data_IF_384820099946
#
_entry.id   IF_384820099946
#
_cell.length_a   1.000
_cell.length_b   1.000
_cell.length_c   1.000
_cell.angle_alpha   90.00
_cell.angle_beta   90.00
_cell.angle_gamma   90.00
#
_symmetry.space_group_name_H-M   'P 1'
#
loop_
_entity.id
_entity.type
_entity.pdbx_description
1 polymer ?
#
# COMPACT_ATOMS: atom_id res chain seq x y z
N UNK A 1 -5.65 -8.00 -24.59
CA UNK A 1 -5.86 -8.64 -23.46
C UNK A 1 -6.75 -8.25 -22.74
N UNK A 2 -7.62 -9.34 -21.57
CA UNK A 2 -8.75 -8.81 -21.01
C UNK A 2 -7.81 -8.15 -19.62
N UNK A 3 -8.70 -6.93 -18.95
CA UNK A 3 -7.91 -6.37 -18.31
C UNK A 3 -7.85 -7.17 -16.32
N UNK A 4 -7.14 -7.29 -15.93
CA UNK A 4 -7.88 -7.91 -14.02
C UNK A 4 -8.31 -6.83 -13.50
N UNK A 5 -10.11 -7.24 -12.97
CA UNK A 5 -10.30 -6.61 -12.00
C UNK A 5 -10.19 -6.62 -10.69
N UNK A 6 -10.11 -5.46 -10.49
CA UNK A 6 -9.37 -5.64 -8.93
C UNK A 6 -10.26 -4.81 -7.77
N UNK A 7 -9.88 -4.60 -6.42
CA UNK A 7 -10.75 -4.05 -5.00
C UNK A 7 -9.85 -3.30 -4.78
N UNK A 8 -10.06 -2.23 -4.11
CA UNK A 8 -9.26 -1.36 -2.61
C UNK A 8 -9.75 -1.55 -1.63
N UNK A 9 -9.41 -2.01 -0.75
CA UNK A 9 -9.92 -1.90 0.97
C UNK A 9 -9.19 -0.29 1.55
N UNK A 10 -10.31 0.27 2.26
CA UNK A 10 -9.60 1.60 2.70
C UNK A 10 -9.94 2.70 1.37
N UNK A 11 -10.87 3.89 1.87
CA UNK A 11 -11.51 4.37 0.86
C UNK A 11 -11.10 6.03 1.58
N UNK A 12 -9.71 5.97 1.69
CA UNK A 12 -8.71 6.79 2.34
C UNK A 12 -8.30 7.75 1.59
N UNK A 13 -7.05 8.36 1.83
CA UNK A 13 -6.29 9.24 1.15
C UNK A 13 -5.44 8.44 -0.28
N UNK A 14 -4.87 7.05 0.50
CA UNK A 14 -4.06 6.21 -0.21
C UNK A 14 -4.83 5.56 -1.62
N UNK A 15 -6.28 5.17 -0.83
CA UNK A 15 -6.91 4.20 -2.08
C UNK A 15 -7.64 4.97 -2.88
N UNK A 16 -8.12 5.96 -2.57
CA UNK A 16 -8.79 7.06 -3.48
C UNK A 16 -7.57 7.65 -4.44
N UNK A 17 -6.41 7.64 -4.77
CA UNK A 17 -5.31 8.33 -5.38
C UNK A 17 -4.75 7.35 -6.21
N UNK A 18 -5.16 5.38 -5.68
CA UNK A 18 -4.79 4.59 -6.63
C UNK A 18 -5.84 4.34 -7.38
N UNK A 19 -7.30 4.48 -6.53
CA UNK A 19 -8.06 4.07 -7.92
C UNK A 19 -8.14 4.86 -9.22
N UNK A 20 -7.89 5.93 -8.27
CA UNK A 20 -7.31 6.55 -9.77
C UNK A 20 -6.22 6.98 -11.04
N UNK A 21 -5.81 6.52 -10.21
CA UNK A 21 -4.24 5.71 -11.21
C UNK A 21 -4.73 4.42 -11.54
N UNK A 22 -5.48 3.57 -11.76
CA UNK A 22 -6.06 2.55 -12.21
C UNK A 22 -6.52 2.82 -13.06
N UNK A 23 -7.97 3.60 -12.87
CA UNK A 23 -9.23 4.11 -13.73
C UNK A 23 -7.87 4.99 -14.98
N UNK A 24 -6.99 5.37 -15.02
CA UNK A 24 -6.40 6.33 -15.61
C UNK A 24 -5.50 6.14 -16.47
N UNK A 25 -4.14 5.20 -16.17
CA UNK A 25 -3.18 4.84 -16.30
C UNK A 25 -2.74 2.94 -16.56
N UNK A 26 -3.58 2.25 -15.80
CA UNK A 26 -3.38 1.21 -15.85
C UNK A 26 -4.14 0.58 -17.71
N UNK A 27 -3.31 -0.49 -17.89
CA UNK A 27 -3.34 -1.13 -18.96
C UNK A 27 -4.06 -2.22 -19.01
N UNK A 28 -3.39 -2.90 -17.72
CA UNK A 28 -3.99 -4.32 -17.20
C UNK A 28 -4.70 -4.40 -16.22
N UNK A 29 -5.08 -3.53 -15.17
CA UNK A 29 -6.20 -3.64 -14.36
C UNK A 29 -7.40 -2.68 -14.52
N UNK A 30 -8.56 -3.36 -14.08
CA UNK A 30 -9.94 -2.44 -14.22
C UNK A 30 -10.13 -2.44 -12.92
N UNK A 31 -10.73 -1.29 -11.94
CA UNK A 31 -11.40 -1.01 -11.00
C UNK A 31 -12.95 -1.43 -11.19
N UNK A 32 -13.00 -2.68 -10.23
CA UNK A 32 -14.25 -3.47 -9.63
C UNK A 32 -15.16 -2.76 -8.46
N UNK A 33 -14.65 -2.64 -7.24
CA UNK A 33 -15.05 -2.37 -6.02
C UNK A 33 -13.72 -1.34 -5.16
N UNK A 34 -14.76 -0.55 -4.54
CA UNK A 34 -14.15 0.71 -3.41
C UNK A 34 -14.67 -0.15 -2.46
N UNK A 35 -13.76 -0.46 -1.68
CA UNK A 35 -14.14 -0.62 0.13
C UNK A 35 -14.08 0.49 1.40
N UNK A 36 -14.98 0.56 2.27
CA UNK A 36 -14.78 1.32 3.12
C UNK A 36 -15.72 0.90 4.54
N UNK A 37 -15.24 1.76 6.01
CA UNK A 37 -16.45 1.16 7.35
C UNK A 37 -17.07 2.69 7.08
N UNK A 38 -16.91 3.84 6.67
CA UNK A 38 -17.80 5.31 6.88
C UNK A 38 -18.48 5.34 5.80
N UNK A 39 -19.91 4.88 5.65
CA UNK A 39 -20.62 5.49 4.52
C UNK A 39 -20.32 6.79 4.22
N UNK A 40 -19.62 7.76 5.21
CA UNK A 40 -19.58 9.27 4.71
C UNK A 40 -18.87 9.77 4.23
N UNK A 41 -17.77 8.50 4.01
CA UNK A 41 -16.46 8.56 3.25
C UNK A 41 -16.35 9.07 1.75
N UNK A 42 -15.52 10.54 1.92
CA UNK A 42 -15.59 11.01 0.16
C UNK A 42 -14.95 10.47 -0.48
N UNK A 43 -14.00 9.48 -0.36
CA UNK A 43 -13.29 8.20 -1.37
C UNK A 43 -14.74 7.47 -1.86
N UNK A 44 -15.05 6.77 -0.75
CA UNK A 44 -16.48 6.09 -1.52
C UNK A 44 -17.82 6.89 -2.27
N UNK A 45 -18.30 7.90 -1.93
CA UNK A 45 -18.64 9.08 -2.73
C UNK A 45 -17.77 9.50 -4.28
N UNK A 46 -16.86 9.41 -4.06
CA UNK A 46 -16.22 9.84 -5.25
C UNK A 46 -16.17 8.27 -6.24
N UNK A 47 -15.69 7.35 -5.71
CA UNK A 47 -16.03 6.29 -6.63
C UNK A 47 -17.17 5.42 -7.23
N UNK A 48 -18.42 5.93 -6.35
CA UNK A 48 -20.03 5.81 -6.64
C UNK A 48 -20.19 6.95 -8.28
N UNK A 49 -19.53 7.86 -7.75
CA UNK A 49 -19.34 8.57 -8.79
C UNK A 49 -19.18 8.71 -10.30
N UNK A 50 -17.54 7.57 -9.96
CA UNK A 50 -16.82 7.04 -11.14
C UNK A 50 -17.93 5.62 -11.60
N UNK A 51 -18.84 5.39 -10.98
CA UNK A 51 -19.56 3.82 -11.84
C UNK A 51 -18.56 3.02 -10.73
N UNK A 52 -17.90 2.75 -9.99
CA UNK A 52 -17.34 1.68 -8.96
C UNK A 52 -18.19 1.41 -8.13
N UNK A 53 -18.35 0.32 -8.35
CA UNK A 53 -19.33 -0.79 -7.11
C UNK A 53 -18.26 -0.28 -5.35
N UNK A 54 -19.68 -0.38 -4.48
CA UNK A 54 -19.43 0.52 -3.37
C UNK A 54 -20.18 -0.56 -2.27
N UNK A 55 -19.00 -0.03 -1.07
CA UNK A 55 -19.46 -0.84 0.30
C UNK A 55 -18.80 -0.05 1.72
N UNK A 56 -19.47 -0.13 2.26
CA UNK A 56 -19.04 0.65 3.69
C UNK A 56 -19.17 -0.40 5.09
N UNK A 57 -19.87 -1.82 4.48
CA UNK A 57 -19.42 -2.95 5.28
C UNK A 57 -18.44 -3.50 5.29
N UNK A 58 -16.96 -2.91 5.11
CA UNK A 58 -15.98 -3.58 5.16
C UNK A 58 -15.44 -4.85 4.07
N UNK A 59 -14.47 -5.50 4.78
CA UNK A 59 -14.31 -6.93 4.18
C UNK A 59 -15.38 -7.88 4.09
N UNK A 60 -16.78 -8.16 4.80
CA UNK A 60 -17.50 -8.80 4.57
C UNK A 60 -18.51 -8.39 3.32
N UNK A 61 -18.86 -6.57 3.98
CA UNK A 61 -19.34 -5.63 2.42
C UNK A 61 -18.81 -6.40 0.62
N UNK A 62 -17.33 -6.09 0.85
CA UNK A 62 -17.15 -6.80 -0.37
C UNK A 62 -17.46 -8.21 -0.90
N UNK A 63 -17.02 -9.38 0.36
CA UNK A 63 -17.22 -10.63 -0.35
C UNK A 63 -18.84 -10.64 -0.63
N UNK A 64 -19.66 -9.95 -0.13
CA UNK A 64 -21.18 -9.97 -0.64
C UNK A 64 -21.54 -9.40 -1.62
N UNK A 65 -20.38 -8.52 -2.93
CA UNK A 65 -20.74 -7.52 -3.94
C UNK A 65 -20.86 -8.94 -5.02
N UNK A 66 -21.95 -8.39 -6.08
CA UNK A 66 -22.12 -9.53 -7.45
C UNK A 66 -20.98 -9.78 -7.93
N UNK A 67 -19.62 -8.59 -7.82
CA UNK A 67 -18.50 -8.25 -8.33
C UNK A 67 -17.63 -8.99 -8.20
N UNK A 68 -17.82 -9.58 -7.29
CA UNK A 68 -16.80 -10.22 -6.15
C UNK A 68 -15.80 -11.45 -6.94
N UNK A 69 -16.43 -12.36 -7.39
CA UNK A 69 -16.42 -13.57 -7.97
C UNK A 69 -15.21 -13.10 -9.13
N UNK A 70 -15.34 -11.85 -9.79
CA UNK A 70 -14.61 -11.39 -11.01
C UNK A 70 -13.13 -10.93 -10.59
N UNK A 71 -12.96 -10.86 -9.10
CA UNK A 71 -11.62 -9.82 -8.43
C UNK A 71 -10.57 -10.81 -8.56
N UNK A 72 -9.73 -10.36 -8.72
CA UNK A 72 -8.84 -11.25 -8.72
C UNK A 72 -7.30 -10.76 -7.45
N UNK A 73 -7.51 -9.30 -7.58
CA UNK A 73 -6.43 -8.68 -6.89
C UNK A 73 -7.04 -8.01 -6.06
N UNK A 74 -6.45 -7.65 -4.86
CA UNK A 74 -7.28 -6.54 -3.89
C UNK A 74 -6.24 -5.99 -3.26
N UNK A 75 -6.21 -4.57 -3.18
CA UNK A 75 -5.13 -3.93 -3.08
C UNK A 75 -5.69 -3.28 -1.61
N UNK A 76 -4.95 -3.54 0.02
CA UNK A 76 -5.31 -3.20 0.84
C UNK A 76 -4.73 -1.21 2.06
N UNK A 77 -5.02 -0.40 1.33
CA UNK A 77 -4.86 1.03 2.15
C UNK A 77 -5.63 1.15 3.24
N UNK A 78 -5.59 0.04 4.10
CA UNK A 78 -6.56 0.67 5.56
C UNK A 78 -5.24 0.37 6.73
N UNK A 79 -5.23 -0.02 7.89
CA UNK A 79 -3.99 -0.47 8.47
C UNK A 79 -3.52 -1.86 9.16
N UNK A 80 -2.23 -1.62 9.68
CA UNK A 80 -1.50 -2.87 9.68
C UNK A 80 -2.54 -3.71 10.88
N UNK A 81 -3.28 -3.19 11.41
CA UNK A 81 -3.82 -4.31 12.46
C UNK A 81 -5.09 -5.02 11.81
N UNK A 82 -5.85 -4.49 10.58
CA UNK A 82 -6.75 -4.90 9.77
C UNK A 82 -5.91 -5.73 8.61
N UNK A 83 -4.99 -5.80 8.68
CA UNK A 83 -5.13 -6.16 6.93
C UNK A 83 -4.75 -8.02 7.15
N UNK A 84 -4.44 -8.45 8.69
CA UNK A 84 -4.06 -10.00 8.62
C UNK A 84 -5.60 -10.14 8.90
N UNK A 85 -6.46 -9.93 8.82
CA UNK A 85 -8.09 -10.64 8.82
C UNK A 85 -8.06 -10.65 7.32
N UNK A 86 -7.94 -9.06 7.10
CA UNK A 86 -7.71 -8.99 5.53
C UNK A 86 -7.24 -10.20 4.50
N UNK A 87 -6.45 -10.23 4.32
CA UNK A 87 -5.71 -11.00 4.08
C UNK A 87 -6.00 -12.77 4.07
N UNK A 88 -6.53 -12.87 5.01
CA UNK A 88 -6.72 -14.32 5.51
C UNK A 88 -7.79 -15.07 4.92
N UNK A 89 -8.78 -14.13 4.65
CA UNK A 89 -10.29 -14.10 4.09
C UNK A 89 -10.05 -14.34 2.55
N UNK A 90 -9.34 -13.06 2.19
CA UNK A 90 -9.07 -13.16 0.59
C UNK A 90 -8.23 -14.50 -0.32
N UNK A 91 -7.24 -15.04 0.69
CA UNK A 91 -6.34 -15.69 0.24
C UNK A 91 -7.35 -17.03 0.26
N UNK A 92 -8.13 -16.98 1.07
CA UNK A 92 -8.89 -18.59 1.27
C UNK A 92 -9.72 -18.01 0.20
N UNK A 93 -9.85 -16.85 -0.49
CA UNK A 93 -11.26 -16.78 -1.87
C UNK A 93 -10.29 -16.82 -3.01
N UNK A 94 -8.75 -17.36 -2.92
CA UNK A 94 -7.90 -17.28 -4.44
C UNK A 94 -7.38 -16.11 -5.00
N UNK A 95 -7.64 -14.62 -4.05
CA UNK A 95 -7.19 -13.34 -4.44
C UNK A 95 -5.68 -13.52 -4.12
N UNK A 96 -5.12 -12.43 -5.36
CA UNK A 96 -4.02 -11.92 -4.85
C UNK A 96 -3.97 -10.67 -4.07
N UNK A 97 -2.90 -10.55 -3.15
CA UNK A 97 -3.33 -9.54 -2.01
C UNK A 97 -2.30 -8.34 -1.88
N UNK A 98 -2.29 -7.68 -2.13
CA UNK A 98 -1.57 -5.77 -2.38
C UNK A 98 -1.38 -5.26 -1.34
N UNK A 99 -0.82 -5.47 -0.12
CA UNK A 99 -0.52 -5.13 1.03
C UNK A 99 -0.17 -3.39 0.72
N UNK A 100 -0.85 -2.46 1.24
CA UNK A 100 0.00 -0.97 0.88
C UNK A 100 -0.40 -0.41 2.84
N UNK A 101 -0.36 -1.01 3.30
CA UNK A 101 -0.56 -0.56 4.91
C UNK A 101 1.22 -1.54 5.68
N UNK A 102 2.02 -1.24 6.55
CA UNK A 102 3.23 -1.44 7.57
C UNK A 102 2.73 -2.87 8.29
N UNK A 103 1.83 -3.92 7.47
CA UNK A 103 1.66 -5.11 8.34
C UNK A 103 2.72 -6.01 8.38
N UNK A 104 3.12 -5.96 6.99
CA UNK A 104 4.38 -6.91 6.44
C UNK A 104 4.40 -8.30 6.60
N UNK A 105 2.81 -8.79 6.14
CA UNK A 105 2.60 -10.35 6.45
C UNK A 105 3.29 -11.25 5.31
N UNK A 106 3.43 -10.87 4.10
CA UNK A 106 3.84 -11.19 2.81
C UNK A 106 5.13 -10.38 2.47
N UNK A 107 6.34 -10.87 1.99
CA UNK A 107 7.48 -10.54 1.23
C UNK A 107 7.50 -9.10 1.04
N UNK A 108 8.55 -8.07 1.08
CA UNK A 108 8.71 -7.15 0.63
C UNK A 108 8.57 -6.75 -0.89
N UNK A 109 8.37 -5.90 -1.24
CA UNK A 109 8.52 -5.75 -2.53
C UNK A 109 9.01 -4.01 -3.32
N UNK A 110 9.98 -3.93 -3.82
CA UNK A 110 10.35 -2.66 -3.88
C UNK A 110 10.42 -2.90 -5.85
N UNK A 111 10.03 -2.51 -6.40
CA UNK A 111 9.87 -2.30 -7.45
C UNK A 111 10.66 -2.65 -8.91
N UNK A 112 11.49 -1.30 -8.85
CA UNK A 112 13.10 -1.58 -9.55
C UNK A 112 14.04 -2.46 -8.82
N UNK A 113 13.82 -2.96 -7.45
CA UNK A 113 14.62 -3.84 -6.83
C UNK A 113 14.26 -5.33 -6.92
N UNK A 114 13.48 -5.96 -6.46
CA UNK A 114 13.15 -7.28 -6.39
C UNK A 114 11.45 -8.00 -7.30
N UNK A 115 10.92 -6.84 -7.96
CA UNK A 115 9.76 -7.20 -8.59
C UNK A 115 9.76 -8.54 -8.99
N UNK A 116 10.68 -9.01 -9.91
CA UNK A 116 10.44 -10.81 -10.77
C UNK A 116 10.70 -11.67 -9.84
N UNK A 117 11.32 -11.54 -8.29
CA UNK A 117 10.93 -12.40 -7.61
C UNK A 117 9.77 -12.88 -6.93
N UNK A 118 8.74 -11.60 -6.90
CA UNK A 118 7.84 -10.92 -6.15
C UNK A 118 5.96 -11.95 -6.94
N UNK A 119 6.82 -12.66 -7.92
CA UNK A 119 5.80 -12.67 -9.49
C UNK A 119 4.43 -13.61 -8.67
N UNK A 120 5.04 -14.31 -8.68
CA UNK A 120 4.10 -15.74 -7.82
C UNK A 120 3.91 -15.40 -6.25
N UNK A 121 3.88 -13.94 -5.69
CA UNK A 121 3.49 -14.35 -4.18
C UNK A 121 2.20 -14.06 -3.83
N UNK A 122 0.87 -14.95 -3.11
CA UNK A 122 -0.30 -14.66 -3.28
C UNK A 122 -0.36 -13.38 -1.93
N UNK A 123 0.89 -12.80 -1.06
CA UNK A 123 0.48 -11.59 -0.69
C UNK A 123 2.03 -10.65 -0.99
N UNK A 124 1.26 -9.56 -1.17
CA UNK A 124 3.10 -8.54 -1.10
C UNK A 124 3.05 -7.72 -0.42
N UNK A 125 4.07 -6.68 0.13
CA UNK A 125 4.00 -5.63 0.98
C UNK A 125 4.78 -4.97 0.89
N UNK A 126 3.92 -3.63 0.55
CA UNK A 126 4.57 -2.74 0.02
C UNK A 126 5.38 -1.73 0.65
N UNK A 127 5.66 -2.11 1.51
CA UNK A 127 6.90 -1.25 2.62
C UNK A 127 6.19 -0.29 3.54
N UNK A 128 6.49 0.33 2.79
CA UNK A 128 6.07 2.46 3.40
C UNK A 128 6.36 3.59 2.26
N UNK A 129 5.90 4.51 1.99
CA UNK A 129 6.15 5.68 1.02
C UNK A 129 7.91 6.11 1.30
N UNK A 130 8.33 5.99 2.60
CA UNK A 130 9.44 6.37 2.91
C UNK A 130 10.47 5.32 2.05
N UNK A 131 10.16 3.80 2.30
CA UNK A 131 10.87 2.61 2.17
C UNK A 131 10.82 2.64 0.10
N UNK A 132 9.58 2.92 -0.05
CA UNK A 132 9.16 2.77 -1.90
C UNK A 132 10.32 4.25 -2.58
N UNK A 133 10.17 4.95 -1.96
CA UNK A 133 10.71 6.40 -2.50
C UNK A 133 12.65 6.27 -2.15
N UNK A 134 12.91 5.41 -0.96
CA UNK A 134 14.65 5.35 -0.27
C UNK A 134 15.69 4.06 -0.77
N UNK A 135 14.51 3.40 -0.62
CA UNK A 135 15.61 2.10 -0.71
C UNK A 135 16.13 1.49 -2.56
N UNK A 136 15.49 1.69 -2.66
CA UNK A 136 16.40 1.99 -4.52
C UNK A 136 17.21 2.65 -4.88
N UNK A 137 17.86 3.51 -3.31
CA UNK A 137 18.99 4.29 -3.77
C UNK A 137 19.97 3.48 -2.30
N UNK A 138 19.77 2.56 -1.57
CA UNK A 138 20.20 2.20 -0.49
C UNK A 138 20.86 0.60 -1.58
N UNK A 139 19.78 0.38 -2.55
CA UNK A 139 20.02 -0.90 -3.11
C UNK A 139 21.14 -0.82 -4.32
N UNK A 140 20.93 0.81 -5.30
CA UNK A 140 21.70 0.96 -6.12
C UNK A 140 23.15 1.19 -5.42
N UNK A 141 23.36 1.66 -4.06
CA UNK A 141 24.39 1.87 -3.25
C UNK A 141 25.23 0.61 -3.44
N UNK A 142 24.32 -0.50 -2.73
CA UNK A 142 24.74 -1.84 -2.17
C UNK A 142 24.98 -2.57 -3.24
N UNK A 143 24.70 -2.28 -4.65
CA UNK A 143 25.26 -3.11 -5.73
C UNK A 143 26.30 -2.73 -6.34
N UNK A 144 26.94 -1.92 -5.62
CA UNK A 144 28.46 -1.30 -6.23
C UNK A 144 29.50 -1.74 -5.15
N UNK A 145 29.17 -1.63 -3.64
CA UNK A 145 30.10 -1.57 -2.56
C UNK A 145 28.88 -2.37 -1.34
N UNK A 146 29.46 -3.20 -0.23
CA UNK A 146 28.96 -3.28 0.92
C UNK A 146 28.25 -2.36 1.31
N UNK A 147 27.27 -2.45 1.83
CA UNK A 147 26.71 -1.03 3.00
C UNK A 147 26.37 -1.60 4.10
N UNK A 148 27.62 -1.17 5.19
CA UNK A 148 27.20 -1.64 6.70
C UNK A 148 26.50 -1.34 7.21
N UNK A 149 25.66 0.23 6.86
CA UNK A 149 24.65 0.71 7.74
C UNK A 149 23.93 1.99 6.56
N UNK A 150 22.47 2.06 6.63
CA UNK A 150 21.70 2.93 6.10
C UNK A 150 20.30 3.80 6.68
N UNK A 151 20.62 4.87 6.44
CA UNK A 151 19.52 5.59 7.20
C UNK A 151 18.58 6.35 6.45
N UNK A 152 17.48 6.68 6.20
CA UNK A 152 16.48 7.32 5.89
C UNK A 152 15.67 8.29 6.68
N UNK A 153 15.29 9.57 6.22
CA UNK A 153 14.33 10.19 6.66
C UNK A 153 13.24 10.81 5.90
N UNK A 154 12.10 10.68 6.03
CA UNK A 154 11.44 10.84 5.62
C UNK A 154 10.16 11.76 5.54
N UNK A 155 10.22 13.32 5.24
CA UNK A 155 9.10 14.31 5.45
C UNK A 155 8.45 14.54 4.62
N UNK A 156 7.23 14.72 5.15
CA UNK A 156 5.74 14.61 4.74
C UNK A 156 5.24 15.74 5.45
N UNK A 157 4.24 16.42 4.73
CA UNK A 157 3.33 17.74 5.01
C UNK A 157 2.27 16.73 6.18
N UNK A 158 1.94 17.44 7.52
CA UNK A 158 0.98 16.52 8.21
C UNK A 158 -0.27 16.56 7.68
N UNK A 159 -0.40 17.48 6.89
CA UNK A 159 -2.46 17.10 6.22
C UNK A 159 -1.90 16.28 5.63
N UNK A 160 -1.22 15.30 5.05
CA UNK A 160 -1.01 13.99 3.99
C UNK A 160 -0.95 13.49 4.92
N UNK A 161 -0.95 12.84 6.14
CA UNK A 161 -0.88 12.04 7.16
C UNK A 161 -2.37 12.14 7.74
N UNK A 162 -3.08 10.75 6.88
CA UNK A 162 -4.46 11.16 8.14
C UNK A 162 -4.23 10.03 9.14
N UNK A 163 -5.31 9.33 9.84
CA UNK A 163 -5.29 8.70 11.28
C UNK A 163 -4.75 7.28 11.03
N UNK A 164 -4.75 6.85 10.00
CA UNK A 164 -4.34 4.96 9.40
C UNK A 164 -2.80 5.63 9.95
N UNK A 165 -2.20 6.62 9.17
CA UNK A 165 -0.47 6.60 9.04
C UNK A 165 -0.32 7.58 10.37
N UNK A 166 -0.82 8.07 11.23
CA UNK A 166 -0.56 8.49 12.85
C UNK A 166 -0.89 7.33 13.52
N UNK A 167 -1.42 6.86 13.41
CA UNK A 167 -1.72 5.30 14.43
C UNK A 167 -0.86 4.13 14.32
N UNK A 168 0.30 4.16 13.41
CA UNK A 168 1.03 3.26 12.46
C UNK A 168 2.70 3.72 12.07
N UNK A 169 3.12 4.71 13.70
CA UNK A 169 4.51 5.29 13.56
C UNK A 169 5.44 4.37 13.17
N UNK A 170 4.86 3.66 14.64
CA UNK A 170 6.34 3.16 14.85
C UNK A 170 6.72 1.57 14.07
N UNK A 171 5.31 0.99 13.62
CA UNK A 171 5.47 -0.09 12.63
C UNK A 171 6.07 1.11 11.07
N UNK A 172 5.42 2.14 10.57
CA UNK A 172 6.71 2.70 10.11
C UNK A 172 8.02 2.71 9.83
N UNK A 173 8.63 3.02 11.31
CA UNK A 173 9.86 2.89 11.14
C UNK A 173 10.43 1.71 10.99
N UNK A 174 9.95 0.31 11.85
CA UNK A 174 10.46 -1.01 11.92
C UNK A 174 10.19 -1.41 10.73
N UNK A 175 8.98 -1.32 9.80
CA UNK A 175 8.85 -2.34 8.75
C UNK A 175 9.94 -1.61 7.51
N UNK A 176 10.05 -0.21 7.62
CA UNK A 176 11.11 0.73 6.53
C UNK A 176 12.72 -0.23 7.08
N UNK A 177 13.26 0.05 8.28
CA UNK A 177 14.22 -0.43 8.92
C UNK A 177 14.67 -1.67 8.69
N UNK A 178 13.36 -2.54 8.56
CA UNK A 178 13.45 -4.37 7.88
C UNK A 178 13.75 -4.20 6.63
N UNK A 179 13.34 -3.41 6.07
CA UNK A 179 12.93 -3.75 4.15
C UNK A 179 13.86 -2.82 3.88
N UNK A 180 15.08 -1.81 4.52
CA UNK A 180 16.41 -1.40 3.95
C UNK A 180 17.09 -2.28 3.90
N UNK A 181 17.30 -3.58 5.14
CA UNK A 181 18.35 -4.52 5.37
C UNK A 181 18.02 -5.42 3.95
N UNK A 182 17.10 -5.89 4.02
CA UNK A 182 16.00 -6.97 3.08
C UNK A 182 16.14 -7.34 2.16
N UNK A 183 15.51 -5.60 1.37
CA UNK A 183 15.53 -5.35 0.03
C UNK A 183 16.63 -4.51 -0.05
N UNK A 184 17.05 -3.59 0.67
CA UNK A 184 17.99 -2.73 0.27
C UNK A 184 19.54 -3.21 0.50
N UNK A 185 19.79 -4.41 0.77
CA UNK A 185 21.04 -5.03 1.48
C UNK A 185 22.24 -3.87 2.04
N UNK A 186 21.61 -3.43 3.15
CA UNK A 186 22.50 -2.49 4.01
C UNK A 186 22.34 -3.66 5.63
N UNK A 187 23.68 -3.84 6.13
CA UNK A 187 23.88 -4.68 7.26
C UNK A 187 22.94 -4.23 8.45
N UNK A 188 22.66 -2.63 8.63
CA UNK A 188 21.85 -2.50 9.39
C UNK A 188 21.08 -0.95 9.01
N UNK A 189 19.65 -1.17 9.24
CA UNK A 189 19.34 0.00 8.78
C UNK A 189 18.30 0.70 9.44
N UNK A 190 18.28 2.44 9.36
CA UNK A 190 17.02 3.08 10.27
C UNK A 190 16.46 3.95 9.42
N UNK A 191 15.14 4.33 9.79
CA UNK A 191 14.03 5.19 9.20
C UNK A 191 13.48 6.19 10.53
N UNK A 192 13.54 7.08 10.06
CA UNK A 192 12.61 8.28 10.82
C UNK A 192 11.65 8.97 9.66
N UNK A 193 10.41 9.20 10.04
CA UNK A 193 9.46 10.12 9.75
C UNK A 193 9.32 11.21 10.67
N UNK A 194 8.98 12.50 10.06
CA UNK A 194 8.77 13.77 10.39
C UNK A 194 7.16 14.46 9.59
N UNK A 195 6.40 14.50 10.54
CA UNK A 195 5.54 15.38 10.12
C UNK A 195 5.52 16.84 10.08
N UNK A 196 5.22 17.52 8.90
CA UNK A 196 5.60 19.39 9.16
C UNK A 196 4.33 20.24 8.52
N UNK A 197 3.57 20.70 9.53
CA UNK A 197 2.33 21.50 9.34
C UNK A 197 2.76 22.79 8.70
N UNK A 198 3.29 23.17 7.67
CA UNK A 198 3.96 24.67 6.68
C UNK A 198 2.84 24.43 5.83
N UNK A 199 2.41 25.67 5.72
CA UNK A 199 2.03 26.32 4.64
C UNK A 199 2.70 27.27 3.98
N UNK A 200 2.10 27.04 2.37
CA UNK A 200 2.12 25.81 1.94
C UNK A 200 2.15 24.56 1.61
N UNK A 201 1.54 23.63 2.10
CA UNK A 201 2.24 22.00 2.34
C UNK A 201 3.43 22.07 1.59
N UNK A 202 4.09 21.31 2.26
CA UNK A 202 5.74 21.01 1.97
C UNK A 202 5.39 19.60 1.16
N UNK A 203 6.14 19.39 -0.37
CA UNK A 203 6.75 18.10 -0.80
C UNK A 203 7.50 17.75 0.27
N UNK A 204 7.10 15.74 -0.39
CA UNK A 204 7.89 15.31 0.44
C UNK A 204 9.27 14.81 -0.35
N UNK A 205 10.03 14.88 1.12
CA UNK A 205 11.44 14.70 1.40
C UNK A 205 12.16 13.36 2.03
#
# INVERSE_FOLDING_TARGET
>A
MTKVKCAIIGSGNIGTDLMIKIMRMSKTLEMAAMVGIDPESDGLKRAARLGVATTHDGIEGLQALPVYPEIGIVFDATSAGAHARHDRLLQADGKQVIDLTPAAIGPYVVPPVNLDAMRDAPNVNMVTCGGQATIPIVAAVASVAPVTYAEIVASISSRSAGPGTRANIDEFTETTSRAIREVGGAGAGKAIIVLNPAEPPLIMR
#
